data_IF_060564488912
#
_entry.id   IF_060564488912
#
_cell.length_a   1.000
_cell.length_b   1.000
_cell.length_c   1.000
_cell.angle_alpha   90.00
_cell.angle_beta   90.00
_cell.angle_gamma   90.00
#
_symmetry.space_group_name_H-M   'P 1'
#
loop_
_entity.id
_entity.type
_entity.pdbx_description
1 polymer ?
#
# COMPACT_ATOMS: atom_id res chain seq x y z
N UNK A 1 -42.37 50.03 7.99
CA UNK A 1 -41.17 49.39 8.39
C UNK A 1 -40.87 48.08 7.82
N UNK A 2 -40.42 48.20 6.29
CA UNK A 2 -40.54 46.79 5.33
C UNK A 2 -39.12 46.36 5.35
N UNK A 3 -38.98 45.07 5.38
CA UNK A 3 -37.41 44.45 5.55
C UNK A 3 -37.30 44.08 4.10
N UNK A 4 -36.30 44.86 3.10
CA UNK A 4 -36.21 44.35 1.90
C UNK A 4 -35.29 42.92 1.97
N UNK A 5 -35.66 42.13 1.25
CA UNK A 5 -35.29 40.97 0.90
C UNK A 5 -34.54 40.97 0.12
N UNK A 6 -33.08 41.08 0.04
CA UNK A 6 -31.68 40.68 -0.60
C UNK A 6 -31.78 39.29 -1.23
N UNK A 7 -32.42 39.59 -2.36
CA UNK A 7 -32.05 38.14 -3.58
C UNK A 7 -30.90 37.70 -3.54
N UNK A 8 -29.99 36.20 -3.21
CA UNK A 8 -29.33 35.63 -3.64
C UNK A 8 -28.75 35.45 -5.04
N UNK A 9 -27.70 35.64 -5.44
CA UNK A 9 -27.11 35.52 -6.94
C UNK A 9 -27.10 34.04 -6.84
N UNK A 10 -27.74 33.65 -8.28
CA UNK A 10 -27.98 32.03 -8.87
C UNK A 10 -26.64 31.54 -9.26
N UNK A 11 -25.87 30.58 -9.05
CA UNK A 11 -24.61 29.77 -9.09
C UNK A 11 -24.54 29.48 -10.92
N UNK A 12 -24.07 30.68 -11.68
CA UNK A 12 -23.68 29.59 -12.69
C UNK A 12 -23.23 28.71 -13.08
N UNK A 13 -24.08 27.58 -13.98
CA UNK A 13 -23.99 26.91 -14.84
C UNK A 13 -22.65 26.60 -15.49
N UNK A 14 -22.14 26.20 -15.41
CA UNK A 14 -20.59 24.96 -16.29
C UNK A 14 -20.79 24.29 -16.83
N UNK A 15 -22.59 24.32 -17.64
CA UNK A 15 -22.66 23.34 -19.24
C UNK A 15 -21.88 24.26 -20.02
N UNK A 16 -21.12 23.41 -20.64
CA UNK A 16 -21.11 22.90 -22.17
C UNK A 16 -19.77 23.11 -22.59
N UNK A 17 -18.53 22.07 -22.12
CA UNK A 17 -17.44 22.57 -23.30
C UNK A 17 -17.81 21.59 -24.55
N UNK A 18 -17.79 21.62 -25.45
CA UNK A 18 -17.38 21.68 -26.85
C UNK A 18 -16.68 20.24 -26.67
N UNK A 19 -16.95 18.91 -27.08
CA UNK A 19 -16.50 17.83 -27.86
C UNK A 19 -15.18 18.28 -28.83
N UNK A 20 -13.68 18.45 -28.71
CA UNK A 20 -12.87 18.79 -29.78
C UNK A 20 -12.86 17.26 -30.56
N UNK A 21 -12.17 17.25 -31.90
CA UNK A 21 -12.66 16.42 -33.15
C UNK A 21 -11.73 15.32 -32.32
N UNK A 22 -11.65 13.95 -32.82
CA UNK A 22 -11.14 12.84 -32.57
C UNK A 22 -10.06 12.79 -33.67
N UNK A 23 -8.93 12.79 -32.87
CA UNK A 23 -7.56 12.75 -33.48
C UNK A 23 -7.39 11.21 -34.08
N UNK A 24 -7.34 11.20 -35.17
CA UNK A 24 -6.73 9.81 -36.08
C UNK A 24 -5.49 9.54 -35.66
N UNK A 25 -5.38 8.39 -34.24
CA UNK A 25 -4.45 7.69 -33.96
C UNK A 25 -3.45 7.17 -35.27
N UNK A 26 -2.47 7.28 -35.66
CA UNK A 26 -1.84 6.51 -37.12
C UNK A 26 -1.54 5.35 -35.90
N UNK A 27 -2.29 4.06 -37.32
CA UNK A 27 -2.08 2.70 -37.05
C UNK A 27 -0.16 2.30 -37.00
N UNK A 28 0.36 2.01 -35.92
CA UNK A 28 1.47 1.84 -35.96
C UNK A 28 1.70 0.37 -36.28
N UNK A 29 1.96 -0.33 -37.73
CA UNK A 29 2.38 -1.30 -37.85
C UNK A 29 3.17 -2.01 -37.20
N UNK A 30 2.48 -3.63 -36.59
CA UNK A 30 2.85 -4.63 -35.70
C UNK A 30 4.02 -4.90 -36.48
N UNK A 31 5.21 -4.48 -35.81
CA UNK A 31 6.67 -5.60 -35.85
C UNK A 31 6.34 -6.46 -35.05
N UNK A 32 5.83 -7.59 -35.40
CA UNK A 32 6.11 -8.83 -35.03
C UNK A 32 7.33 -9.19 -34.96
N UNK A 33 8.53 -9.27 -34.23
CA UNK A 33 9.28 -9.83 -33.32
C UNK A 33 9.00 -10.94 -33.17
N UNK A 34 9.97 -12.07 -33.34
CA UNK A 34 9.66 -13.32 -33.48
C UNK A 34 9.22 -14.10 -31.82
N UNK A 35 8.40 -14.75 -31.59
CA UNK A 35 7.93 -15.46 -30.47
C UNK A 35 9.08 -16.58 -30.74
N UNK A 36 10.65 -15.88 -30.19
CA UNK A 36 11.65 -17.25 -29.95
C UNK A 36 11.25 -18.51 -28.72
N UNK A 37 11.67 -19.19 -29.34
CA UNK A 37 11.13 -20.46 -27.72
C UNK A 37 11.96 -20.44 -27.16
N UNK A 38 10.84 -20.27 -25.86
CA UNK A 38 10.94 -20.66 -24.57
C UNK A 38 12.04 -21.41 -24.05
N UNK A 39 12.97 -21.53 -23.30
CA UNK A 39 13.95 -22.87 -22.90
C UNK A 39 13.07 -23.76 -21.92
N UNK A 40 13.00 -25.21 -22.27
CA UNK A 40 12.60 -25.61 -21.72
C UNK A 40 12.40 -25.71 -20.12
N UNK A 41 11.27 -26.02 -19.93
CA UNK A 41 10.79 -25.94 -18.61
C UNK A 41 11.73 -26.86 -17.28
N UNK A 42 12.71 -26.77 -17.10
CA UNK A 42 13.28 -27.56 -16.14
C UNK A 42 12.40 -28.20 -15.26
N UNK A 43 11.78 -29.43 -14.87
CA UNK A 43 10.97 -29.95 -14.50
C UNK A 43 11.87 -29.56 -12.59
N UNK A 44 11.77 -28.90 -11.82
CA UNK A 44 11.94 -28.44 -10.54
C UNK A 44 11.70 -30.43 -10.07
N UNK A 45 12.38 -31.08 -9.55
CA UNK A 45 11.84 -32.11 -8.64
C UNK A 45 11.63 -31.57 -7.81
N UNK A 46 10.34 -32.71 -7.40
CA UNK A 46 9.39 -32.28 -6.27
C UNK A 46 10.61 -32.68 -4.97
N UNK A 47 10.57 -31.85 -4.38
CA UNK A 47 10.93 -30.99 -2.85
C UNK A 47 10.19 -32.77 -1.97
N UNK A 48 10.47 -33.46 -1.24
CA UNK A 48 10.46 -34.21 -0.58
C UNK A 48 9.52 -33.32 0.69
N UNK A 49 8.09 -33.66 0.95
CA UNK A 49 7.61 -32.84 2.35
C UNK A 49 8.58 -33.06 3.46
N UNK A 50 9.34 -32.45 4.38
CA UNK A 50 10.25 -32.55 5.10
C UNK A 50 8.96 -32.88 6.30
N UNK A 51 9.54 -34.01 7.31
CA UNK A 51 8.64 -34.08 8.06
C UNK A 51 8.64 -33.73 9.34
N UNK A 52 6.87 -32.74 9.60
CA UNK A 52 6.59 -31.70 10.41
C UNK A 52 7.50 -32.38 12.28
N UNK A 53 8.48 -31.08 12.18
CA UNK A 53 9.07 -31.21 13.49
C UNK A 53 8.02 -30.18 14.15
N UNK A 54 8.03 -31.02 15.30
CA UNK A 54 6.22 -30.27 16.33
C UNK A 54 7.29 -29.21 16.75
N UNK A 55 6.71 -27.90 16.97
CA UNK A 55 6.73 -26.97 17.72
C UNK A 55 7.32 -27.30 18.83
N UNK A 56 8.38 -27.06 19.42
CA UNK A 56 9.12 -27.15 20.85
C UNK A 56 7.35 -26.47 22.13
N UNK A 57 7.15 -27.48 22.80
CA UNK A 57 5.78 -27.27 23.53
C UNK A 57 6.62 -26.19 25.01
N UNK A 58 7.25 -25.02 24.65
CA UNK A 58 7.78 -24.41 25.72
C UNK A 58 6.55 -23.20 26.06
N UNK A 59 5.57 -23.64 26.59
CA UNK A 59 4.87 -22.98 27.37
C UNK A 59 5.43 -22.24 28.16
N UNK A 60 5.56 -20.76 27.23
CA UNK A 60 6.09 -19.15 28.16
C UNK A 60 4.31 -18.92 28.21
N UNK A 61 4.25 -19.16 29.98
CA UNK A 61 2.90 -18.34 30.80
C UNK A 61 2.88 -17.28 30.30
N UNK A 62 2.14 -16.87 29.19
CA UNK A 62 1.88 -14.95 28.91
C UNK A 62 0.97 -15.02 30.28
N UNK A 63 0.94 -14.29 31.02
CA UNK A 63 0.46 -14.07 32.61
C UNK A 63 -0.84 -12.89 31.17
N UNK A 64 -2.01 -13.54 30.90
CA UNK A 64 -3.13 -12.49 31.25
C UNK A 64 -3.24 -11.86 32.50
N UNK A 65 -2.61 -10.86 32.24
CA UNK A 65 -3.27 -9.70 33.11
C UNK A 65 -4.93 -9.81 32.97
N UNK A 66 -5.25 -9.85 34.49
CA UNK A 66 -6.63 -9.82 33.68
C UNK A 66 -7.11 -8.43 33.25
N UNK A 67 -8.13 -8.45 32.75
CA UNK A 67 -7.90 -7.08 31.84
C UNK A 67 -9.54 -6.71 32.48
N UNK A 68 -9.05 -6.26 34.33
CA UNK A 68 -9.90 -5.84 35.35
C UNK A 68 -10.05 -4.70 35.45
N UNK A 69 -8.67 -3.56 34.36
CA UNK A 69 -8.98 -2.36 34.62
C UNK A 69 -10.34 -1.87 33.53
N UNK A 70 -11.21 -1.18 34.19
CA UNK A 70 -11.92 -0.86 33.12
C UNK A 70 -11.51 0.21 32.08
N UNK A 71 -11.56 -0.89 30.83
CA UNK A 71 -10.95 0.14 29.29
C UNK A 71 -11.25 1.41 29.49
N UNK A 72 -11.19 2.58 28.87
CA UNK A 72 -11.82 3.52 29.08
C UNK A 72 -12.80 3.37 28.02
N UNK A 73 -14.51 3.64 28.40
CA UNK A 73 -15.14 2.91 27.03
C UNK A 73 -14.66 3.33 25.39
N UNK A 74 -14.34 1.85 25.04
CA UNK A 74 -13.71 1.76 23.87
C UNK A 74 -14.65 2.22 22.91
N UNK A 75 -13.98 3.39 22.53
CA UNK A 75 -14.68 4.27 21.05
C UNK A 75 -15.59 3.12 20.23
N UNK A 76 -15.66 2.42 19.61
CA UNK A 76 -16.02 1.13 18.86
C UNK A 76 -17.55 1.12 19.56
N UNK A 77 -17.29 1.03 21.09
CA UNK A 77 -18.85 -0.16 21.89
C UNK A 77 -19.96 1.04 20.91
N UNK A 78 -19.63 2.55 21.32
CA UNK A 78 -20.54 3.25 20.52
C UNK A 78 -20.67 3.55 18.96
N UNK A 79 -20.17 3.02 18.28
CA UNK A 79 -19.83 2.88 16.91
C UNK A 79 -21.29 2.10 16.57
N UNK A 80 -22.10 2.52 15.35
CA UNK A 80 -22.96 2.06 14.75
C UNK A 80 -22.56 0.84 14.16
N UNK A 81 -22.02 0.42 13.64
CA UNK A 81 -21.60 -0.87 13.30
C UNK A 81 -21.69 -1.80 14.42
N UNK A 82 -21.59 -1.36 16.00
CA UNK A 82 -20.80 -2.26 17.15
C UNK A 82 -22.00 -2.73 17.66
N UNK A 83 -23.48 -1.72 17.39
CA UNK A 83 -24.58 -1.90 17.94
C UNK A 83 -25.69 -3.55 17.66
N UNK A 84 -25.88 -4.21 18.36
CA UNK A 84 -26.69 -5.28 18.30
C UNK A 84 -27.32 -5.57 16.76
N UNK A 85 -28.05 -4.05 16.56
CA UNK A 85 -28.72 -4.22 15.02
C UNK A 85 -28.07 -4.18 14.02
N UNK A 86 -26.85 -4.60 13.98
CA UNK A 86 -26.21 -4.39 12.89
C UNK A 86 -24.81 -5.32 12.89
N UNK A 87 -24.51 -5.90 14.13
CA UNK A 87 -24.01 -6.93 14.52
C UNK A 87 -23.96 -8.65 13.93
N UNK A 88 -23.30 -8.94 13.39
CA UNK A 88 -23.59 -9.83 12.34
C UNK A 88 -23.87 -10.01 11.07
N UNK A 89 -24.33 -8.54 10.47
CA UNK A 89 -24.85 -8.67 9.56
C UNK A 89 -23.66 -8.31 7.96
N UNK A 90 -23.72 -8.70 6.78
CA UNK A 90 -23.42 -8.82 6.14
C UNK A 90 -22.77 -7.39 5.28
N UNK A 91 -23.83 -6.26 5.74
CA UNK A 91 -23.76 -5.23 5.31
C UNK A 91 -22.58 -3.78 5.10
N UNK A 92 -21.44 -4.85 5.85
CA UNK A 92 -20.10 -4.23 6.21
C UNK A 92 -19.09 -4.74 4.88
N UNK A 93 -19.66 -5.84 4.47
CA UNK A 93 -18.75 -6.62 3.56
C UNK A 93 -19.67 -6.96 2.29
N UNK A 94 -20.30 -5.93 1.93
CA UNK A 94 -21.28 -6.11 0.78
C UNK A 94 -20.10 -6.83 -0.39
N UNK A 95 -20.72 -7.59 -1.20
CA UNK A 95 -20.22 -8.14 -2.54
C UNK A 95 -20.29 -7.56 -3.63
N UNK A 96 -18.79 -8.06 -4.37
CA UNK A 96 -19.03 -7.06 -5.90
C UNK A 96 -20.01 -7.26 -6.64
N UNK A 97 -21.37 -6.22 -6.61
CA UNK A 97 -22.42 -6.22 -7.47
C UNK A 97 -23.20 -5.77 -7.01
N UNK A 98 -23.23 -5.78 -5.38
CA UNK A 98 -24.66 -5.46 -4.87
C UNK A 98 -24.52 -3.84 -4.10
N UNK A 99 -24.73 -2.96 -5.03
CA UNK A 99 -24.68 -1.35 -5.26
C UNK A 99 -25.61 -0.68 -4.08
N UNK A 100 -26.30 -1.23 -4.00
CA UNK A 100 -27.53 -0.72 -2.93
C UNK A 100 -26.96 -1.06 -1.42
N UNK A 101 -27.06 -2.22 -1.15
CA UNK A 101 -25.92 -2.51 0.19
C UNK A 101 -24.91 -1.70 0.77
N UNK A 102 -24.06 -1.35 -0.67
CA UNK A 102 -22.39 -0.75 -0.57
C UNK A 102 -22.90 1.01 0.21
N UNK A 103 -24.17 1.40 -0.69
CA UNK A 103 -24.35 3.11 -0.71
C UNK A 103 -24.62 2.99 0.86
N UNK A 104 -25.28 2.49 1.25
CA UNK A 104 -26.51 2.06 2.82
C UNK A 104 -25.68 1.50 3.61
N UNK A 105 -24.26 0.92 3.68
CA UNK A 105 -23.49 0.60 4.62
C UNK A 105 -22.95 2.01 4.74
N UNK A 106 -22.13 2.89 3.54
CA UNK A 106 -21.46 3.87 3.65
C UNK A 106 -22.20 5.13 4.07
N UNK A 107 -24.05 5.28 4.00
CA UNK A 107 -24.45 6.41 4.87
C UNK A 107 -24.89 5.97 6.14
N UNK A 108 -25.18 4.81 6.84
CA UNK A 108 -24.65 4.85 7.89
C UNK A 108 -23.25 4.59 8.71
N UNK A 109 -22.48 4.72 8.43
CA UNK A 109 -21.37 4.37 8.57
C UNK A 109 -21.16 5.90 8.83
N UNK A 110 -21.69 6.63 8.07
CA UNK A 110 -21.21 8.25 7.65
C UNK A 110 -22.04 9.10 8.96
N UNK A 111 -23.26 8.66 9.68
CA UNK A 111 -23.78 9.14 10.73
C UNK A 111 -23.32 8.68 12.03
N UNK A 112 -22.27 7.72 12.48
CA UNK A 112 -21.76 7.75 13.63
C UNK A 112 -21.17 8.22 14.12
N UNK A 113 -21.57 8.30 15.42
CA UNK A 113 -20.83 9.49 16.01
C UNK A 113 -19.46 9.27 16.86
N UNK A 114 -18.64 7.81 16.52
CA UNK A 114 -17.48 7.99 16.71
C UNK A 114 -16.39 8.00 14.93
N UNK A 115 -17.35 8.48 14.42
CA UNK A 115 -17.10 8.24 12.44
C UNK A 115 -15.23 9.18 12.43
N UNK A 116 -15.24 10.15 13.51
CA UNK A 116 -13.93 10.96 13.08
C UNK A 116 -12.98 9.83 13.68
N UNK A 117 -12.75 9.14 14.88
CA UNK A 117 -11.95 8.54 15.65
C UNK A 117 -11.72 7.67 14.68
N UNK A 118 -12.84 6.96 14.12
CA UNK A 118 -13.24 5.49 13.62
C UNK A 118 -11.82 5.92 12.17
N UNK A 119 -12.16 6.97 11.83
CA UNK A 119 -11.19 7.51 10.38
C UNK A 119 -9.67 7.69 11.07
N UNK A 120 -9.45 8.58 11.71
CA UNK A 120 -8.24 8.23 12.44
C UNK A 120 -7.25 7.44 12.82
N UNK A 121 -8.25 6.28 13.46
CA UNK A 121 -7.77 4.96 13.38
C UNK A 121 -7.73 3.74 12.26
N UNK A 122 -8.71 3.87 11.51
CA UNK A 122 -8.39 3.03 10.69
C UNK A 122 -7.13 3.70 9.54
N UNK A 123 -6.86 4.77 9.03
CA UNK A 123 -5.81 5.49 8.62
C UNK A 123 -4.37 4.89 9.13
N UNK A 124 -4.43 5.05 10.53
CA UNK A 124 -3.22 4.70 11.10
C UNK A 124 -2.94 2.60 10.88
N UNK A 125 -4.01 2.30 11.10
CA UNK A 125 -3.92 0.18 11.01
C UNK A 125 -3.51 0.13 9.17
N UNK A 126 -4.41 0.98 8.64
CA UNK A 126 -4.40 0.43 7.04
C UNK A 126 -2.83 1.39 6.24
N UNK A 127 -2.11 1.84 7.01
CA UNK A 127 -0.98 2.59 6.78
C UNK A 127 0.22 2.00 5.90
N UNK A 128 0.66 2.30 4.70
CA UNK A 128 1.38 0.92 4.00
C UNK A 128 0.62 -0.30 3.34
N UNK A 129 -0.41 -0.61 3.86
CA UNK A 129 -0.77 -1.31 2.91
C UNK A 129 -2.00 -1.14 1.87
N UNK A 130 -1.66 -2.29 1.06
CA UNK A 130 -1.68 -2.31 -0.49
C UNK A 130 -3.77 -1.92 -0.12
N UNK A 131 -4.28 -2.04 -1.53
CA UNK A 131 -5.46 -2.40 -1.53
C UNK A 131 -5.97 -3.30 -1.68
N UNK A 132 -5.32 -4.61 -1.82
CA UNK A 132 -6.09 -6.05 -1.33
C UNK A 132 -6.07 -6.16 0.17
N UNK A 133 -5.59 -5.51 1.00
CA UNK A 133 -5.38 -5.64 2.71
C UNK A 133 -6.37 -4.92 3.05
N UNK A 134 -7.33 -4.22 2.40
CA UNK A 134 -8.38 -3.52 2.78
C UNK A 134 -9.90 -4.08 2.47
N UNK A 135 -10.71 -4.25 3.51
CA UNK A 135 -12.45 -5.17 3.38
C UNK A 135 -13.12 -4.31 4.22
N UNK A 136 -14.01 -4.67 3.31
CA UNK A 136 -15.76 -3.71 4.15
C UNK A 136 -15.67 -2.37 3.96
N UNK A 137 -16.56 -1.99 4.21
CA UNK A 137 -17.13 -0.10 4.39
C UNK A 137 -16.53 -0.22 6.25
N UNK A 138 -15.64 0.69 6.00
CA UNK A 138 -15.51 0.92 7.17
C UNK A 138 -14.71 2.65 7.23
N UNK A 139 -14.94 3.54 7.79
CA UNK A 139 -14.97 4.76 8.41
C UNK A 139 -15.12 5.86 7.33
N UNK A 140 -16.48 5.30 6.62
CA UNK A 140 -17.21 5.72 5.92
C UNK A 140 -17.35 5.80 4.29
N UNK A 141 -16.17 4.91 4.19
CA UNK A 141 -15.60 4.27 3.02
C UNK A 141 -15.13 3.40 2.43
N UNK A 142 -15.27 3.11 1.45
CA UNK A 142 -15.01 1.53 0.28
C UNK A 142 -13.49 1.41 0.71
N UNK A 143 -12.80 0.38 0.23
CA UNK A 143 -11.28 -0.13 0.85
C UNK A 143 -10.48 0.83 -0.91
N UNK A 144 -11.17 1.08 -1.88
CA UNK A 144 -11.01 1.71 -2.93
C UNK A 144 -10.44 3.12 -2.21
N UNK A 145 -11.50 3.92 -1.87
CA UNK A 145 -11.75 5.41 -1.30
C UNK A 145 -10.55 5.46 -0.02
N UNK A 146 -10.79 4.57 1.15
CA UNK A 146 -9.42 4.35 2.02
C UNK A 146 -8.10 4.64 1.30
N UNK A 147 -8.04 3.41 0.22
CA UNK A 147 -7.29 3.45 -0.29
C UNK A 147 -6.25 4.93 -1.13
N UNK A 148 -7.53 5.98 -1.87
CA UNK A 148 -7.25 6.79 -2.28
C UNK A 148 -6.81 7.97 -1.66
N UNK A 149 -7.75 8.03 -0.24
CA UNK A 149 -7.41 9.11 0.70
C UNK A 149 -6.15 8.76 1.30
N UNK A 150 -5.41 8.14 1.77
CA UNK A 150 -3.86 7.53 1.86
C UNK A 150 -3.27 7.97 1.24
N UNK A 151 -3.28 7.72 -0.22
CA UNK A 151 -2.24 8.51 -0.87
C UNK A 151 -2.06 10.01 -1.61
N UNK A 152 -3.59 10.74 -1.30
CA UNK A 152 -3.83 11.71 -1.17
C UNK A 152 -2.80 12.49 -0.13
N UNK A 153 -3.14 12.02 1.27
CA UNK A 153 -1.94 12.98 2.17
C UNK A 153 -1.22 12.62 2.19
N UNK A 154 -0.19 11.21 1.13
CA UNK A 154 1.19 10.81 0.99
C UNK A 154 1.73 11.79 0.43
N UNK A 155 0.69 12.22 -0.79
CA UNK A 155 1.28 13.41 -1.78
C UNK A 155 1.45 14.93 -0.69
N UNK A 156 1.01 15.20 0.06
CA UNK A 156 0.33 16.44 0.95
C UNK A 156 1.84 16.35 1.72
N UNK A 157 2.09 15.54 1.89
CA UNK A 157 3.85 15.24 2.22
C UNK A 157 4.41 16.54 1.92
N UNK A 158 4.99 17.60 2.83
CA UNK A 158 5.87 18.56 2.22
C UNK A 158 6.96 17.68 1.53
N UNK A 159 6.85 18.45 0.29
CA UNK A 159 7.93 17.95 -0.76
C UNK A 159 9.49 18.00 0.27
N UNK A 160 9.26 19.41 1.07
CA UNK A 160 10.71 19.52 2.12
C UNK A 160 11.35 18.01 3.05
N UNK A 161 10.23 17.20 3.45
CA UNK A 161 10.43 15.73 4.13
C UNK A 161 10.95 15.06 2.68
N UNK A 162 10.71 14.88 2.09
CA UNK A 162 11.01 13.82 0.40
C UNK A 162 12.43 13.96 0.02
N UNK A 163 12.78 15.50 -0.02
CA UNK A 163 14.19 16.22 -0.05
C UNK A 163 15.11 16.18 0.97
N UNK A 164 14.21 16.13 2.16
CA UNK A 164 15.23 15.95 3.43
C UNK A 164 15.90 14.50 3.45
N UNK A 165 14.84 13.49 3.12
CA UNK A 165 14.65 11.85 2.95
C UNK A 165 16.18 11.72 2.10
N UNK A 166 16.45 12.35 1.02
CA UNK A 166 17.33 12.46 -0.31
C UNK A 166 18.39 12.86 -0.25
N UNK A 167 18.43 14.15 0.64
CA UNK A 167 19.57 14.73 1.51
C UNK A 167 20.38 14.22 2.41
N UNK A 168 19.64 13.32 3.58
CA UNK A 168 20.32 12.63 4.34
C UNK A 168 20.57 11.03 3.49
N UNK A 169 20.24 10.55 2.45
CA UNK A 169 20.93 9.50 2.18
C UNK A 169 22.38 10.13 2.51
N UNK A 170 23.17 9.33 2.86
CA UNK A 170 24.75 9.10 2.53
C UNK A 170 25.06 9.18 1.44
N UNK A 171 26.19 9.99 1.15
CA UNK A 171 26.61 9.81 -0.51
C UNK A 171 27.27 8.51 -0.44
N UNK A 172 27.07 8.25 -2.09
CA UNK A 172 27.51 6.48 -2.55
C UNK A 172 28.81 6.47 -2.44
N UNK A 173 29.63 5.45 -1.60
CA UNK A 173 30.64 5.29 -1.79
C UNK A 173 31.54 4.04 -3.01
N UNK A 174 32.32 4.78 -3.59
CA UNK A 174 32.66 3.99 -4.28
C UNK A 174 33.48 2.50 -4.02
N UNK A 175 33.23 1.56 -4.91
CA UNK A 175 33.41 -0.22 -4.48
C UNK A 175 32.43 -0.54 -3.84
N UNK A 176 31.25 -0.16 -3.91
CA UNK A 176 29.86 -0.29 -3.85
C UNK A 176 28.94 -0.72 -4.77
N UNK A 177 28.27 -2.06 -4.97
CA UNK A 177 27.21 -1.72 -5.92
C UNK A 177 26.53 -0.72 -6.33
N UNK A 178 26.28 -0.06 -5.64
CA UNK A 178 26.05 1.40 -5.48
C UNK A 178 26.57 2.60 -6.26
N UNK A 179 27.71 2.31 -5.26
CA UNK A 179 28.92 3.51 -6.81
C UNK A 179 29.15 3.09 -8.09
N UNK A 180 28.52 1.70 -8.61
CA UNK A 180 28.56 1.51 -9.63
C UNK A 180 27.59 1.95 -10.51
N UNK A 181 26.29 1.68 -10.12
CA UNK A 181 25.50 2.29 -10.90
C UNK A 181 25.23 3.77 -10.81
N UNK A 182 26.29 4.31 -9.93
CA UNK A 182 26.06 5.78 -10.28
C UNK A 182 27.43 6.18 -10.71
N UNK A 183 28.09 5.33 -11.35
CA UNK A 183 28.79 5.73 -12.53
C UNK A 183 28.19 5.50 -13.90
N UNK A 184 27.06 4.63 -13.67
CA UNK A 184 26.29 4.49 -15.17
C UNK A 184 25.26 5.42 -15.64
N UNK A 185 25.18 6.30 -14.09
CA UNK A 185 23.93 6.89 -14.31
C UNK A 185 24.51 8.29 -14.73
N UNK A 186 25.73 9.15 -14.21
CA UNK A 186 26.36 9.98 -14.37
C UNK A 186 27.25 10.22 -15.76
N UNK A 187 27.37 8.83 -16.39
CA UNK A 187 28.32 8.76 -17.84
C UNK A 187 29.56 8.65 -17.52
N UNK A 188 30.13 7.93 -16.27
CA UNK A 188 31.59 8.51 -15.91
C UNK A 188 32.44 7.57 -15.99
N UNK A 189 34.05 7.26 -16.15
CA UNK A 189 34.10 6.17 -16.09
C UNK A 189 34.22 5.32 -14.64
N UNK A 190 33.58 3.86 -14.93
CA UNK A 190 33.76 3.01 -13.59
C UNK A 190 34.93 2.88 -13.06
N UNK A 191 35.53 3.28 -12.08
CA UNK A 191 36.74 2.71 -11.19
C UNK A 191 36.60 1.22 -10.83
N UNK A 192 38.03 0.63 -10.88
CA UNK A 192 38.11 -0.98 -10.81
C UNK A 192 37.19 -1.34 -9.68
N UNK A 193 37.51 -0.72 -8.66
CA UNK A 193 36.65 -1.59 -7.45
C UNK A 193 35.27 -1.27 -7.58
N UNK A 194 34.33 -0.39 -7.91
CA UNK A 194 33.14 -0.27 -8.47
C UNK A 194 33.09 -1.78 -9.55
N UNK A 195 33.47 -2.13 -10.25
CA UNK A 195 33.60 -3.24 -11.19
C UNK A 195 33.46 -4.48 -10.81
N UNK A 196 34.79 -4.56 -9.89
CA UNK A 196 34.99 -5.91 -9.12
C UNK A 196 33.85 -6.21 -7.97
N UNK A 197 33.00 -4.97 -7.02
CA UNK A 197 32.00 -4.98 -6.47
C UNK A 197 30.30 -5.25 -7.50
N UNK A 198 30.48 -5.26 -8.39
CA UNK A 198 29.42 -5.64 -9.29
C UNK A 198 29.49 -6.86 -9.86
N UNK A 199 30.57 -7.53 -10.02
CA UNK A 199 30.89 -8.70 -10.47
C UNK A 199 30.61 -10.13 -9.37
N UNK A 200 31.41 -8.97 -8.19
CA UNK A 200 31.29 -10.32 -6.42
C UNK A 200 29.42 -10.11 -6.69
N UNK A 201 28.77 -9.19 -7.16
CA UNK A 201 27.52 -8.98 -6.57
C UNK A 201 27.00 -10.29 -7.73
N UNK A 202 27.15 -10.57 -8.99
CA UNK A 202 26.77 -11.33 -9.78
C UNK A 202 26.67 -12.52 -9.38
N UNK A 203 28.11 -12.93 -8.71
CA UNK A 203 28.56 -13.87 -8.37
C UNK A 203 27.63 -14.80 -7.66
N UNK A 204 27.67 -13.43 -6.49
CA UNK A 204 26.58 -13.66 -5.16
C UNK A 204 25.16 -14.16 -5.58
N UNK A 205 24.95 -13.70 -6.86
CA UNK A 205 23.45 -13.91 -6.86
C UNK A 205 23.11 -14.97 -8.18
N UNK A 206 24.44 -15.72 -8.51
CA UNK A 206 24.29 -17.23 -9.39
C UNK A 206 24.26 -18.08 -8.60
N UNK A 207 25.05 -18.02 -7.41
CA UNK A 207 25.48 -19.00 -6.41
C UNK A 207 24.29 -19.01 -5.21
N UNK A 208 24.02 -17.86 -4.96
CA UNK A 208 22.94 -18.20 -3.72
C UNK A 208 21.42 -17.88 -4.34
N UNK A 209 21.48 -17.08 -5.46
CA UNK A 209 19.78 -16.80 -5.86
C UNK A 209 19.86 -15.16 -5.15
N UNK A 210 20.44 -14.66 -4.50
CA UNK A 210 20.22 -13.06 -3.89
C UNK A 210 21.08 -12.47 -3.66
N UNK A 211 21.27 -11.19 -4.24
CA UNK A 211 22.53 -10.33 -4.06
C UNK A 211 22.58 -9.70 -2.90
N UNK A 212 21.92 -9.65 -1.75
CA UNK A 212 21.82 -9.14 -0.40
C UNK A 212 23.28 -9.78 0.10
N UNK A 213 24.36 -9.10 0.47
CA UNK A 213 25.43 -9.42 1.33
C UNK A 213 24.45 -10.02 2.89
N UNK A 214 25.03 -11.80 2.69
CA UNK A 214 24.35 -11.95 4.10
C UNK A 214 25.66 -11.24 4.61
N UNK A 215 25.28 -10.72 5.66
CA UNK A 215 26.00 -9.87 6.87
C UNK A 215 26.62 -10.97 7.74
N UNK A 216 27.99 -11.32 7.63
CA UNK A 216 28.40 -12.94 8.32
C UNK A 216 28.03 -12.82 9.97
N UNK A 217 27.70 -11.13 10.61
CA UNK A 217 27.51 -11.17 11.96
C UNK A 217 26.05 -12.03 12.73
N UNK A 218 25.59 -12.76 11.94
CA UNK A 218 24.17 -13.35 12.34
C UNK A 218 24.49 -14.87 12.50
N UNK A 219 25.50 -15.53 12.47
CA UNK A 219 25.89 -16.95 12.05
C UNK A 219 26.45 -17.41 13.28
N UNK A 220 26.57 -16.49 14.38
CA UNK A 220 27.30 -17.00 15.96
C UNK A 220 26.87 -16.62 16.98
N UNK A 221 25.59 -16.68 17.06
CA UNK A 221 24.56 -16.59 18.27
C UNK A 221 23.68 -17.17 18.58
#
# INVERSE_FOLDING_TARGET
MGRTVRQRPEPSDPGNRRAGPADPRPHRAGLHCGRDRGPARHHRPHRRPSPHRPPPNGGRGMSYAPDTLARPAEWWARAVCAQEAYRGSDLWYVSRGDGGGRETAIALCRTCPVIAVCRATTAKEEAGKGLKHRFGIRAGMTPRQRWLAEQASSQDRPAEDAQQRKRDRAPVVCGTRGGYQKHLRDHTEICAPCRQANTDADRRLRNTGTTKTTSPERSAA
#
